data_IF_990872711467
#
_entry.id   IF_990872711467
#
_cell.length_a   1.000
_cell.length_b   1.000
_cell.length_c   1.000
_cell.angle_alpha   90.00
_cell.angle_beta   90.00
_cell.angle_gamma   90.00
#
_symmetry.space_group_name_H-M   'P 1'
#
loop_
_entity.id
_entity.type
_entity.pdbx_description
1 polymer ?
#
# COMPACT_ATOMS: atom_id res chain seq x y z
N UNK A 1 -9.30 10.69 -10.75
CA UNK A 1 -8.20 11.07 -10.59
C UNK A 1 -8.40 12.45 -9.64
N UNK A 2 -7.49 12.33 -8.13
CA UNK A 2 -7.77 13.38 -6.73
C UNK A 2 -7.38 14.21 -7.65
N UNK A 3 -7.88 15.89 -6.99
CA UNK A 3 -7.41 17.39 -7.69
C UNK A 3 -6.32 17.21 -6.70
N UNK A 4 -5.43 18.36 -7.07
CA UNK A 4 -3.60 18.64 -6.92
C UNK A 4 -3.84 19.07 -5.33
N UNK A 5 -4.63 20.18 -5.08
CA UNK A 5 -4.58 20.61 -3.68
C UNK A 5 -4.60 19.30 -2.83
N UNK A 6 -5.89 18.22 -2.92
CA UNK A 6 -5.53 17.02 -2.29
C UNK A 6 -4.11 16.08 -2.41
N UNK A 7 -3.80 16.39 -3.49
CA UNK A 7 -2.28 15.35 -3.86
C UNK A 7 -1.35 16.09 -3.16
N UNK A 8 -1.43 17.52 -3.20
CA UNK A 8 0.04 18.08 -2.53
C UNK A 8 -0.68 17.48 -0.65
N UNK A 9 -2.03 17.59 -0.08
CA UNK A 9 -2.09 17.28 0.88
C UNK A 9 -1.47 16.48 1.72
N UNK A 10 -1.77 14.97 1.05
CA UNK A 10 -1.74 13.98 1.31
C UNK A 10 0.18 13.20 0.82
N UNK A 11 0.43 14.26 -0.23
CA UNK A 11 2.21 13.82 -0.06
C UNK A 11 2.73 14.47 1.34
N UNK A 12 2.38 15.92 1.67
CA UNK A 12 2.71 16.53 2.80
C UNK A 12 2.65 15.44 4.09
N UNK A 13 1.36 14.90 4.08
CA UNK A 13 1.20 13.96 5.34
C UNK A 13 1.72 12.34 5.33
N UNK A 14 2.31 11.91 4.08
CA UNK A 14 3.01 11.06 4.10
C UNK A 14 4.70 11.12 4.53
N UNK A 15 5.09 12.19 4.20
CA UNK A 15 6.29 13.18 3.92
C UNK A 15 6.71 12.84 6.09
N UNK A 16 5.48 13.44 6.31
CA UNK A 16 5.30 13.33 8.00
C UNK A 16 5.36 12.00 8.42
N UNK A 17 4.55 11.15 8.39
CA UNK A 17 4.62 9.73 8.39
C UNK A 17 5.99 9.61 8.43
N UNK A 18 6.80 8.74 10.08
CA UNK A 18 8.02 8.24 10.26
C UNK A 18 7.37 6.48 9.96
N UNK A 19 6.47 6.10 10.18
CA UNK A 19 5.86 4.82 10.01
C UNK A 19 6.21 4.12 8.78
N UNK A 20 6.96 3.23 8.25
CA UNK A 20 6.64 2.49 7.26
C UNK A 20 6.36 1.10 7.12
N UNK A 21 5.44 0.23 6.68
CA UNK A 21 5.14 -0.73 6.30
C UNK A 21 5.80 -1.17 5.59
N UNK A 22 6.97 -2.17 6.52
CA UNK A 22 7.67 -3.52 5.40
C UNK A 22 7.59 -4.14 4.54
N UNK A 23 7.56 -4.52 3.34
CA UNK A 23 7.08 -5.94 2.75
C UNK A 23 8.83 -6.52 2.17
N UNK A 24 8.84 -7.33 2.48
CA UNK A 24 9.46 -8.03 2.56
C UNK A 24 10.07 -9.05 1.52
N UNK A 25 11.19 -10.18 1.42
CA UNK A 25 11.17 -11.22 -0.04
C UNK A 25 9.64 -11.70 -0.67
N UNK A 26 8.58 -11.84 0.86
CA UNK A 26 8.06 -12.71 0.41
C UNK A 26 6.88 -11.99 -0.53
N UNK A 27 6.97 -10.90 -0.99
CA UNK A 27 5.98 -9.82 -1.36
C UNK A 27 5.02 -9.16 -0.87
N UNK A 28 3.70 -8.91 -1.99
CA UNK A 28 2.30 -8.80 -1.39
C UNK A 28 1.87 -10.00 -0.99
N UNK A 29 1.71 -10.29 0.57
CA UNK A 29 1.04 -11.52 0.80
C UNK A 29 -0.68 -10.93 1.28
N UNK A 30 -1.34 -11.69 1.57
CA UNK A 30 -2.69 -11.33 2.34
C UNK A 30 -2.92 -10.50 3.70
N UNK A 31 -1.56 -11.00 4.27
CA UNK A 31 -1.51 -10.41 5.92
C UNK A 31 -1.16 -9.16 5.26
N UNK A 32 0.28 -8.85 4.24
CA UNK A 32 0.37 -7.46 4.19
C UNK A 32 -0.99 -6.82 3.65
N UNK A 33 -1.47 -6.73 2.78
CA UNK A 33 -3.07 -6.46 2.38
C UNK A 33 -3.71 -6.37 3.89
N UNK A 34 -4.09 -7.06 4.21
CA UNK A 34 -5.18 -7.02 5.73
C UNK A 34 -3.97 -5.73 6.67
N UNK A 35 -2.84 -5.75 6.65
CA UNK A 35 -2.14 -4.93 7.77
C UNK A 35 -2.09 -3.45 7.09
N UNK A 36 -2.45 -3.25 5.74
CA UNK A 36 -2.60 -2.19 4.87
C UNK A 36 -3.99 -1.51 5.40
N UNK A 37 -5.20 -2.13 4.96
CA UNK A 37 -6.26 -2.10 5.14
C UNK A 37 -6.81 -1.40 6.81
N UNK A 38 -6.29 -2.29 7.70
CA UNK A 38 -5.95 -1.67 9.18
C UNK A 38 -5.79 -0.65 9.27
N UNK A 39 -4.41 -0.38 8.53
CA UNK A 39 -3.52 1.25 8.90
C UNK A 39 -4.61 1.99 8.15
N UNK A 40 -5.22 1.87 7.28
CA UNK A 40 -6.45 2.69 6.45
C UNK A 40 -7.60 3.14 7.04
N UNK A 41 -7.95 2.29 7.86
CA UNK A 41 -8.55 2.75 9.18
C UNK A 41 -8.78 3.84 10.03
N UNK A 42 -7.65 3.91 10.39
CA UNK A 42 -7.18 4.99 11.34
C UNK A 42 -5.93 5.43 10.25
N UNK A 43 -5.71 5.75 9.07
CA UNK A 43 -5.04 6.62 7.99
C UNK A 43 -4.96 6.68 6.77
N UNK A 44 -5.46 8.17 6.97
CA UNK A 44 -5.78 8.52 5.18
C UNK A 44 -4.59 8.24 4.47
N UNK A 45 -3.18 7.93 4.47
CA UNK A 45 -2.14 6.53 4.09
C UNK A 45 -1.24 5.86 4.84
N UNK A 46 -0.88 4.77 4.17
CA UNK A 46 0.35 4.34 4.48
C UNK A 46 1.43 4.27 3.19
N UNK A 47 2.59 4.27 4.03
CA UNK A 47 4.17 4.42 3.43
C UNK A 47 4.58 2.60 3.25
N UNK A 48 4.71 2.68 1.76
CA UNK A 48 5.15 0.83 2.28
C UNK A 48 6.59 1.04 1.60
N UNK A 49 7.36 0.27 2.07
CA UNK A 49 8.93 -0.28 1.78
C UNK A 49 8.73 -1.81 1.25
N UNK A 50 9.33 -1.60 0.02
CA UNK A 50 9.16 -3.23 -0.43
C UNK A 50 11.09 -3.58 -0.13
N UNK A 51 11.43 -4.50 0.56
CA UNK A 51 12.84 -5.19 0.22
C UNK A 51 12.69 -6.44 -0.24
N UNK A 52 14.23 -7.12 -0.98
CA UNK A 52 14.46 -7.98 -1.12
C UNK A 52 14.15 -7.77 -2.66
N UNK A 53 13.36 -9.73 -3.28
CA UNK A 53 12.97 -9.60 -4.43
C UNK A 53 11.79 -8.63 -5.12
N UNK A 54 11.13 -8.34 -3.61
CA UNK A 54 9.80 -7.57 -4.06
C UNK A 54 10.00 -6.32 -4.57
N UNK A 55 11.72 -5.74 -3.70
CA UNK A 55 11.82 -4.13 -4.73
C UNK A 55 12.63 -4.45 -5.92
N UNK A 56 12.96 -5.77 -5.96
CA UNK A 56 13.55 -6.06 -7.81
C UNK A 56 12.23 -5.69 -8.78
N UNK A 57 10.99 -5.70 -8.38
CA UNK A 57 9.94 -5.95 -9.37
C UNK A 57 9.03 -5.29 -9.02
N UNK A 58 9.21 -3.81 -8.42
CA UNK A 58 8.28 -3.24 -7.95
C UNK A 58 7.06 -2.47 -9.21
N UNK A 59 7.14 -2.81 -10.35
CA UNK A 59 6.31 -2.76 -11.54
C UNK A 59 4.88 -3.84 -11.41
N UNK A 60 5.33 -5.24 -10.67
CA UNK A 60 4.60 -5.88 -10.61
C UNK A 60 4.00 -6.00 -9.19
N UNK A 61 4.65 -5.48 -8.38
CA UNK A 61 4.26 -5.09 -6.95
C UNK A 61 2.49 -4.21 -7.18
N UNK A 62 3.10 -3.10 -7.82
CA UNK A 62 2.04 -2.01 -8.20
C UNK A 62 0.85 -2.68 -8.82
N UNK A 63 1.32 -2.72 -9.64
CA UNK A 63 -0.23 -4.00 -10.43
C UNK A 63 -0.86 -4.75 -9.62
N UNK A 64 -0.29 -6.21 -8.67
CA UNK A 64 -1.02 -6.81 -7.48
C UNK A 64 -1.64 -6.01 -6.28
N UNK A 65 -0.92 -4.30 -6.17
CA UNK A 65 -1.51 -4.00 -5.17
C UNK A 65 -2.77 -3.22 -5.49
N UNK A 66 -2.75 -2.73 -7.11
CA UNK A 66 -3.86 -1.99 -7.86
C UNK A 66 -5.00 -2.81 -8.28
N UNK A 67 -4.56 -4.12 -8.27
CA UNK A 67 -5.40 -5.34 -9.02
C UNK A 67 -6.51 -5.80 -7.65
N UNK A 68 -5.37 -5.44 -6.24
CA UNK A 68 -5.98 -5.76 -5.11
C UNK A 68 -7.14 -4.82 -4.27
N UNK A 69 -7.20 -3.20 -5.16
CA UNK A 69 -7.98 -2.39 -4.69
C UNK A 69 -9.04 -3.09 -5.49
N UNK A 70 -9.19 -3.68 -6.84
CA UNK A 70 -10.38 -4.28 -7.25
C UNK A 70 -11.06 -5.40 -6.70
N UNK A 71 -10.54 -6.02 -5.72
CA UNK A 71 -10.54 -7.22 -5.19
C UNK A 71 -11.27 -6.70 -3.79
N UNK A 72 -11.74 -5.49 -3.71
CA UNK A 72 -12.68 -5.44 -2.64
C UNK A 72 -13.84 -6.88 -2.64
N UNK A 73 -13.55 -7.95 -3.04
CA UNK A 73 -14.87 -8.68 -3.05
C UNK A 73 -13.89 -10.44 -3.56
N UNK A 74 -12.91 -10.65 -2.34
CA UNK A 74 -12.49 -12.05 -2.03
C UNK A 74 -13.51 -12.80 -0.78
N UNK A 75 -14.19 -12.52 -1.76
CA UNK A 75 -15.82 -13.44 -1.17
C UNK A 75 -14.57 -14.80 0.01
N UNK A 76 -14.78 -15.10 0.94
CA UNK A 76 -15.32 -16.30 1.62
C UNK A 76 -15.11 -17.48 1.05
N UNK A 77 -14.21 -18.28 0.81
CA UNK A 77 -14.16 -19.75 1.06
C UNK A 77 -12.89 -20.38 1.50
#
# INVERSE_FOLDING_TARGET
TLPESELRRLLKLTFQKKHKTRVGGGGVTRAVVEKIHERWKTSEIVRLKFEGDAALNMKRMHEILEGCELQGSFNTT
#
